data_IF_424816959044
#
_entry.id   IF_424816959044
#
_cell.length_a   1.000
_cell.length_b   1.000
_cell.length_c   1.000
_cell.angle_alpha   90.00
_cell.angle_beta   90.00
_cell.angle_gamma   90.00
#
_symmetry.space_group_name_H-M   'P 1'
#
loop_
_entity.id
_entity.type
_entity.pdbx_description
1 polymer ?
#
# COMPACT_ATOMS: atom_id res chain seq x y z
N UNK A 1 -0.38 24.66 6.49
CA UNK A 1 -0.39 24.94 4.90
C UNK A 1 -1.93 25.66 4.56
N UNK A 2 -2.09 26.47 3.80
CA UNK A 2 -3.14 27.30 2.98
C UNK A 2 -3.97 25.95 2.91
N UNK A 3 -5.51 26.47 3.17
CA UNK A 3 -6.07 25.41 2.17
C UNK A 3 -5.85 25.50 0.60
N UNK A 4 -6.11 26.50 0.12
CA UNK A 4 -6.13 27.02 -1.10
C UNK A 4 -4.65 25.81 -2.10
N UNK A 5 -3.27 26.20 -1.02
CA UNK A 5 -2.44 25.09 -1.64
C UNK A 5 -2.57 23.74 -1.31
N UNK A 6 -3.10 23.35 -0.50
CA UNK A 6 -3.32 21.95 -0.63
C UNK A 6 -4.18 21.54 -1.80
N UNK A 7 -5.03 21.71 -2.05
CA UNK A 7 -6.33 21.90 -2.90
C UNK A 7 -5.28 21.36 -3.66
N UNK A 8 -4.57 22.82 -4.41
CA UNK A 8 -3.83 23.16 -5.75
C UNK A 8 -2.50 21.77 -5.78
N UNK A 9 -1.89 21.12 -5.28
CA UNK A 9 -1.05 20.47 -4.37
C UNK A 9 -2.11 18.84 -5.10
N UNK A 10 -3.08 19.05 -4.61
CA UNK A 10 -3.89 17.29 -4.83
C UNK A 10 -3.89 17.31 -6.51
N UNK A 11 -4.52 18.75 -6.65
CA UNK A 11 -5.22 18.74 -8.62
C UNK A 11 -4.26 18.41 -9.42
N UNK A 12 -2.93 18.94 -9.30
CA UNK A 12 -1.33 19.22 -10.28
C UNK A 12 -0.99 17.69 -9.76
N UNK A 13 -1.26 16.90 -9.33
CA UNK A 13 -0.26 15.85 -8.75
C UNK A 13 -1.49 14.17 -8.80
N UNK A 14 -2.76 14.67 -9.05
CA UNK A 14 -4.29 13.79 -9.18
C UNK A 14 -3.63 12.86 -11.00
N UNK A 15 -2.97 12.21 -11.57
CA UNK A 15 -2.34 11.52 -12.14
C UNK A 15 -1.74 10.45 -12.06
N UNK A 16 -1.76 8.98 -12.61
CA UNK A 16 -1.08 7.81 -12.31
C UNK A 16 -0.08 7.99 -12.19
N UNK A 17 0.75 7.18 -11.33
CA UNK A 17 1.94 7.40 -10.60
C UNK A 17 2.53 6.43 -9.68
N UNK A 18 2.40 5.18 -10.82
CA UNK A 18 2.78 4.02 -9.92
C UNK A 18 4.36 4.06 -10.02
N UNK A 19 4.48 3.23 -9.01
CA UNK A 19 5.96 2.74 -7.94
C UNK A 19 6.94 2.51 -9.17
N UNK A 20 8.05 3.10 -9.31
CA UNK A 20 9.46 3.07 -9.97
C UNK A 20 9.03 3.54 -11.64
N UNK A 21 8.01 4.46 -11.92
CA UNK A 21 7.69 4.97 -13.31
C UNK A 21 8.38 6.43 -12.92
N UNK A 22 8.55 7.51 -14.47
CA UNK A 22 9.13 8.51 -14.52
C UNK A 22 7.28 9.36 -13.59
N UNK A 23 6.51 9.27 -13.10
CA UNK A 23 5.23 10.16 -12.94
C UNK A 23 5.61 9.60 -11.64
N UNK A 24 5.95 8.71 -10.54
CA UNK A 24 6.00 8.64 -9.44
C UNK A 24 7.30 9.49 -9.36
N UNK A 25 8.30 9.57 -10.33
CA UNK A 25 9.73 10.87 -10.30
C UNK A 25 9.24 11.90 -10.72
N UNK A 26 8.11 12.48 -11.17
CA UNK A 26 7.86 13.76 -10.96
C UNK A 26 6.78 13.97 -9.57
N UNK A 27 5.71 13.41 -9.46
CA UNK A 27 5.77 13.51 -7.76
C UNK A 27 6.67 13.60 -6.79
N UNK A 28 7.47 13.09 -6.65
CA UNK A 28 8.84 13.41 -5.75
C UNK A 28 9.64 14.56 -5.83
N UNK A 29 9.77 15.06 -7.03
CA UNK A 29 10.28 16.17 -7.39
C UNK A 29 9.05 17.24 -7.13
N UNK A 30 7.91 16.99 -6.81
CA UNK A 30 6.69 17.74 -7.32
C UNK A 30 6.79 18.11 -5.12
N UNK A 31 6.89 17.17 -4.21
CA UNK A 31 6.52 16.82 -2.86
C UNK A 31 8.04 17.91 -2.66
N UNK A 32 9.45 17.78 -3.48
CA UNK A 32 10.65 18.43 -2.50
C UNK A 32 10.37 19.61 -2.93
N UNK A 33 10.00 20.36 -4.23
CA UNK A 33 9.72 21.34 -4.39
C UNK A 33 8.95 22.27 -3.38
N UNK A 34 7.86 21.47 -3.52
CA UNK A 34 6.86 22.05 -2.10
C UNK A 34 7.49 22.54 -0.44
N UNK A 35 8.46 21.49 -0.55
CA UNK A 35 9.31 21.49 0.99
C UNK A 35 9.72 22.55 1.12
N UNK A 36 10.48 22.80 -0.67
CA UNK A 36 11.34 24.34 -1.43
C UNK A 36 10.77 25.40 -0.57
N UNK A 37 9.58 25.71 -1.43
CA UNK A 37 8.41 26.48 -1.12
C UNK A 37 7.99 26.94 -0.07
N UNK A 38 8.32 25.99 0.98
CA UNK A 38 7.86 26.11 3.03
C UNK A 38 9.38 26.46 3.47
N UNK A 39 10.76 26.57 3.00
CA UNK A 39 11.68 26.79 2.74
C UNK A 39 12.19 25.81 4.00
N UNK A 40 11.95 24.60 3.32
CA UNK A 40 12.20 23.37 3.99
C UNK A 40 13.24 22.96 3.14
N UNK A 41 13.95 22.06 3.28
CA UNK A 41 15.15 21.58 2.44
C UNK A 41 15.25 19.88 2.39
N UNK A 42 14.13 18.98 1.88
CA UNK A 42 14.04 17.96 1.78
C UNK A 42 15.11 17.06 0.33
N UNK A 43 15.81 15.91 0.32
CA UNK A 43 16.18 15.08 -0.14
C UNK A 43 15.75 14.02 -1.25
N UNK A 44 15.71 13.51 -1.93
CA UNK A 44 15.60 12.35 -3.14
C UNK A 44 16.76 10.89 -1.88
N UNK A 45 16.14 10.06 -1.54
CA UNK A 45 16.65 8.96 -1.50
C UNK A 45 16.19 7.71 -2.53
N UNK A 46 17.37 7.10 -3.43
CA UNK A 46 16.51 6.47 -4.52
C UNK A 46 16.78 4.89 -4.38
N UNK A 47 15.99 3.99 -4.41
CA UNK A 47 16.12 2.60 -4.24
C UNK A 47 15.54 1.50 -5.47
N UNK A 48 16.25 0.28 -5.97
CA UNK A 48 15.69 -0.22 -6.51
C UNK A 48 14.51 -1.13 -6.80
N UNK A 49 13.51 -1.19 -7.59
CA UNK A 49 12.72 -1.86 -7.74
C UNK A 49 12.74 -2.78 -9.26
N UNK A 50 12.22 -4.13 -8.94
CA UNK A 50 11.39 -4.75 -9.98
C UNK A 50 10.53 -4.29 -10.72
N UNK A 51 11.02 -4.26 -12.06
CA UNK A 51 9.81 -3.92 -12.52
C UNK A 51 9.60 -5.27 -14.18
N UNK A 52 8.43 -4.63 -14.91
CA UNK A 52 8.44 -5.41 -16.02
C UNK A 52 7.27 -4.53 -17.04
N UNK A 53 8.03 -4.85 -18.29
CA UNK A 53 7.55 -4.86 -19.43
C UNK A 53 6.67 -5.83 -20.52
N UNK A 54 5.34 -5.73 -20.31
CA UNK A 54 4.40 -7.03 -21.00
C UNK A 54 5.12 -7.22 -22.40
N UNK A 55 5.54 -7.49 -23.43
CA UNK A 55 5.30 -7.25 -24.67
C UNK A 55 4.22 -8.00 -25.24
N UNK A 56 4.07 -9.29 -24.82
CA UNK A 56 2.83 -10.21 -25.39
C UNK A 56 1.78 -10.73 -24.34
N UNK A 57 0.81 -10.85 -24.20
CA UNK A 57 0.07 -11.46 -22.81
C UNK A 57 -1.71 -12.08 -24.11
N UNK A 58 -1.50 -13.43 -24.15
CA UNK A 58 -2.77 -14.23 -24.46
C UNK A 58 -3.00 -14.94 -23.95
N UNK A 59 -4.50 -15.11 -24.21
CA UNK A 59 -5.34 -16.46 -23.51
C UNK A 59 -6.24 -16.53 -24.56
N UNK A 60 -6.03 -18.11 -25.05
CA UNK A 60 -6.95 -19.03 -25.51
C UNK A 60 -7.69 -20.04 -25.45
N UNK A 61 -9.27 -19.92 -24.95
CA UNK A 61 -9.46 -21.81 -24.15
C UNK A 61 -10.37 -21.63 -25.37
N UNK A 62 -10.20 -23.45 -25.35
CA UNK A 62 -11.06 -24.41 -26.35
C UNK A 62 -10.73 -23.61 -27.65
N UNK A 63 -9.53 -23.03 -28.16
CA UNK A 63 -9.37 -22.74 -29.76
C UNK A 63 -9.78 -21.20 -29.53
N UNK A 64 -11.10 -20.82 -28.82
CA UNK A 64 -11.33 -19.07 -29.03
C UNK A 64 -10.03 -18.31 -28.01
N UNK A 65 -9.88 -16.66 -28.74
CA UNK A 65 -9.04 -15.96 -27.70
C UNK A 65 -10.11 -14.69 -26.52
N UNK A 66 -9.08 -15.07 -25.51
CA UNK A 66 -10.12 -14.54 -25.06
C UNK A 66 -8.91 -13.02 -24.47
N UNK A 67 -9.69 -12.49 -24.24
CA UNK A 67 -9.43 -10.44 -23.56
C UNK A 67 -8.75 -11.19 -22.21
N UNK A 68 -7.25 -10.56 -22.28
CA UNK A 68 -6.96 -10.38 -20.62
C UNK A 68 -5.77 -9.69 -20.67
N UNK A 69 -5.37 -9.28 -19.52
CA UNK A 69 -3.94 -8.66 -18.95
C UNK A 69 -2.44 -9.62 -18.58
N UNK A 70 -1.69 -9.58 -18.87
CA UNK A 70 -0.67 -10.17 -18.66
C UNK A 70 -0.24 -10.08 -17.34
N UNK A 71 0.16 -11.05 -16.06
CA UNK A 71 1.01 -10.81 -15.13
C UNK A 71 2.02 -10.22 -14.93
N UNK A 72 2.20 -8.88 -14.52
CA UNK A 72 3.66 -8.25 -15.01
C UNK A 72 4.70 -9.35 -13.44
N UNK A 73 5.82 -9.43 -13.68
CA UNK A 73 7.28 -9.99 -13.02
C UNK A 73 6.42 -11.63 -12.77
N UNK A 74 5.48 -12.06 -13.05
CA UNK A 74 5.06 -13.37 -13.67
C UNK A 74 5.71 -14.46 -14.46
N UNK A 75 6.11 -15.63 -14.77
CA UNK A 75 7.53 -16.31 -15.51
C UNK A 75 6.66 -16.12 -17.01
N UNK A 76 7.61 -15.97 -17.78
CA UNK A 76 7.40 -15.52 -19.72
C UNK A 76 7.58 -17.55 -19.86
N UNK A 77 6.58 -17.78 -20.97
CA UNK A 77 6.81 -18.37 -21.25
C UNK A 77 5.27 -18.69 -22.27
N UNK A 78 4.82 -20.08 -23.08
CA UNK A 78 4.10 -20.35 -23.54
C UNK A 78 3.74 -22.21 -23.26
N UNK A 79 2.01 -21.54 -22.60
CA UNK A 79 1.71 -23.29 -21.80
C UNK A 79 0.62 -23.45 -22.51
N UNK A 80 0.15 -24.47 -22.84
CA UNK A 80 -1.36 -25.13 -23.31
C UNK A 80 -1.59 -26.03 -22.39
N UNK A 81 -2.71 -26.25 -21.32
CA UNK A 81 -3.04 -27.22 -20.82
C UNK A 81 -4.37 -27.42 -20.38
N UNK A 82 -4.84 -28.33 -19.93
CA UNK A 82 -6.12 -28.50 -19.40
C UNK A 82 -6.40 -27.59 -18.27
N UNK A 83 -7.50 -26.62 -17.91
CA UNK A 83 -8.01 -25.70 -17.08
C UNK A 83 -8.77 -26.57 -16.11
N UNK A 84 -8.41 -25.75 -14.63
CA UNK A 84 -9.19 -26.24 -13.22
C UNK A 84 -8.99 -24.96 -12.54
N UNK A 85 -10.80 -25.04 -11.88
CA UNK A 85 -11.39 -24.25 -11.87
C UNK A 85 -11.39 -24.22 -10.14
N UNK A 86 -10.35 -23.59 -9.46
CA UNK A 86 -10.08 -23.79 -7.88
C UNK A 86 -10.76 -23.09 -7.12
N UNK A 87 -11.78 -23.62 -6.51
CA UNK A 87 -12.50 -22.57 -5.57
C UNK A 87 -12.64 -22.86 -3.90
N UNK A 88 -11.16 -23.24 -3.79
CA UNK A 88 -10.98 -23.83 -1.95
C UNK A 88 -9.20 -24.12 -2.57
N UNK A 89 -8.98 -23.87 -1.22
CA UNK A 89 -7.39 -23.90 -0.74
C UNK A 89 -7.13 -25.46 0.16
N UNK A 90 -8.00 -26.06 -0.15
CA UNK A 90 -8.26 -27.22 0.65
C UNK A 90 -6.97 -28.56 -0.08
N UNK A 91 -6.21 -29.49 0.67
CA UNK A 91 -5.45 -30.20 0.39
C UNK A 91 -5.87 -30.75 -1.10
N UNK A 92 -7.35 -31.55 -0.72
CA UNK A 92 -7.77 -32.33 -2.35
C UNK A 92 -8.24 -31.76 -3.61
N UNK A 93 -8.36 -29.76 -3.50
CA UNK A 93 -8.84 -29.28 -4.64
C UNK A 93 -7.26 -28.64 -5.32
N UNK A 94 -6.21 -28.58 -4.27
CA UNK A 94 -5.10 -28.24 -4.54
C UNK A 94 -4.37 -29.54 -5.01
N UNK A 95 -4.72 -30.79 -4.75
CA UNK A 95 -3.84 -31.78 -6.12
C UNK A 95 -4.39 -32.24 -7.35
N UNK A 96 -5.56 -31.05 -7.39
CA UNK A 96 -6.23 -31.35 -8.89
C UNK A 96 -5.31 -30.39 -9.90
N UNK A 97 -4.23 -29.00 -9.01
CA UNK A 97 -3.78 -28.50 -10.32
C UNK A 97 -2.51 -28.91 -10.89
N UNK A 98 -2.26 -30.04 -10.76
CA UNK A 98 -0.89 -30.93 -11.11
C UNK A 98 -1.24 -30.77 -12.49
N UNK A 99 -0.31 -30.05 -13.43
CA UNK A 99 0.13 -30.15 -14.69
C UNK A 99 -1.25 -29.64 -15.75
N UNK A 100 -1.76 -28.36 -14.68
CA UNK A 100 -3.25 -27.83 -15.26
C UNK A 100 -3.11 -26.21 -15.49
N UNK A 101 -3.81 -25.29 -15.99
CA UNK A 101 -3.94 -23.67 -15.88
C UNK A 101 -4.88 -23.52 -14.95
N UNK A 102 -4.65 -22.68 -13.91
CA UNK A 102 -5.14 -22.94 -13.01
C UNK A 102 -5.93 -21.34 -13.16
N UNK A 103 -8.01 -21.66 -12.96
CA UNK A 103 -8.51 -20.61 -12.63
C UNK A 103 -8.59 -20.38 -11.22
N UNK A 104 -8.58 -19.22 -10.83
CA UNK A 104 -8.62 -18.66 -9.29
C UNK A 104 -9.54 -17.48 -9.30
N UNK A 105 -10.45 -17.52 -8.30
CA UNK A 105 -10.70 -16.07 -7.76
C UNK A 105 -9.91 -15.44 -6.50
N UNK A 106 -8.92 -16.00 -6.09
CA UNK A 106 -7.55 -15.47 -5.51
C UNK A 106 -7.12 -14.37 -6.24
N UNK A 107 -6.22 -13.39 -5.99
CA UNK A 107 -5.36 -12.65 -5.89
C UNK A 107 -3.96 -13.83 -5.69
N UNK A 108 -3.15 -13.55 -6.52
CA UNK A 108 -1.86 -14.19 -6.27
C UNK A 108 -0.78 -13.28 -5.27
N UNK A 109 -1.10 -13.63 -4.07
CA UNK A 109 -0.51 -13.17 -2.87
C UNK A 109 0.73 -14.30 -2.66
N UNK A 110 1.54 -14.53 -1.69
CA UNK A 110 2.08 -15.19 -1.23
C UNK A 110 1.62 -16.82 -0.78
N UNK A 111 0.65 -17.07 0.01
CA UNK A 111 0.62 -18.99 -0.06
C UNK A 111 -0.03 -18.66 -1.09
N UNK A 112 -1.25 -18.46 -1.50
CA UNK A 112 -2.21 -18.73 -2.56
C UNK A 112 -1.11 -18.83 -3.80
N UNK A 113 -0.49 -18.26 -4.25
CA UNK A 113 1.10 -18.60 -5.30
C UNK A 113 2.18 -19.74 -5.37
N UNK A 114 2.58 -20.10 -4.06
CA UNK A 114 3.11 -20.97 -3.48
C UNK A 114 2.17 -22.21 -3.31
N UNK A 115 1.36 -21.84 -2.80
CA UNK A 115 0.71 -23.29 -2.76
C UNK A 115 0.04 -24.48 -4.27
N UNK A 116 -0.87 -23.14 -5.03
CA UNK A 116 -1.05 -23.80 -6.31
C UNK A 116 0.83 -24.26 -6.94
N UNK A 117 1.45 -23.29 -7.33
CA UNK A 117 3.08 -23.72 -7.74
C UNK A 117 3.22 -25.05 -7.06
N UNK A 118 3.52 -25.37 -5.44
CA UNK A 118 3.94 -26.16 -5.24
C UNK A 118 2.91 -27.59 -5.60
N UNK A 119 1.58 -27.60 -5.91
CA UNK A 119 0.93 -28.27 -6.20
C UNK A 119 1.25 -29.03 -7.62
N UNK A 120 1.85 -28.27 -8.08
CA UNK A 120 2.60 -28.59 -9.44
C UNK A 120 1.67 -27.80 -10.59
N UNK A 121 0.66 -26.89 -10.68
CA UNK A 121 0.24 -25.81 -11.53
C UNK A 121 1.40 -25.41 -12.37
N UNK A 122 0.53 -25.73 -13.70
CA UNK A 122 1.27 -25.12 -15.13
C UNK A 122 1.49 -23.21 -14.82
N UNK A 123 0.43 -23.10 -15.30
CA UNK A 123 0.11 -21.39 -15.00
C UNK A 123 -1.16 -21.08 -14.16
N UNK A 124 -1.55 -19.72 -14.59
CA UNK A 124 -2.73 -19.58 -13.65
C UNK A 124 -2.81 -18.41 -14.42
N UNK A 125 -4.40 -18.22 -14.28
CA UNK A 125 -6.24 -17.39 -14.73
C UNK A 125 -6.16 -16.82 -13.25
N UNK A 126 -6.32 -15.36 -13.12
CA UNK A 126 -7.15 -14.98 -11.82
C UNK A 126 -8.20 -13.70 -12.66
N UNK A 127 -8.95 -13.31 -11.81
CA UNK A 127 -10.09 -12.53 -12.30
C UNK A 127 -10.68 -11.62 -11.31
N UNK A 128 -10.99 -10.62 -11.35
CA UNK A 128 -11.60 -9.56 -10.45
C UNK A 128 -12.42 -8.90 -11.60
N UNK A 129 -12.71 -7.72 -9.97
CA UNK A 129 -14.59 -6.74 -11.21
C UNK A 129 -15.57 -7.06 -10.47
N UNK A 130 -16.76 -6.99 -10.39
CA UNK A 130 -17.96 -6.89 -10.21
C UNK A 130 -18.75 -7.41 -11.43
N UNK A 131 -19.92 -8.35 -11.32
CA UNK A 131 -20.32 -9.40 -12.53
C UNK A 131 -21.77 -8.27 -13.04
N UNK A 132 -22.14 -7.34 -11.82
CA UNK A 132 -22.89 -5.99 -11.64
C UNK A 132 -22.92 -5.10 -12.62
N UNK A 133 -21.21 -4.72 -12.83
CA UNK A 133 -20.85 -3.60 -13.15
C UNK A 133 -19.57 -3.97 -14.19
N UNK A 134 -19.91 -4.61 -15.36
CA UNK A 134 -19.51 -4.73 -16.42
C UNK A 134 -17.91 -3.89 -17.57
N UNK A 135 -18.42 -2.54 -16.61
CA UNK A 135 -17.44 -1.13 -17.50
C UNK A 135 -16.59 -1.50 -16.55
N UNK A 136 -16.49 -2.31 -15.99
CA UNK A 136 -15.04 -2.01 -14.44
C UNK A 136 -14.14 -2.11 -14.96
N UNK A 137 -12.76 -1.43 -15.02
CA UNK A 137 -11.83 -1.85 -15.34
C UNK A 137 -11.19 -3.19 -15.29
N UNK A 138 -10.44 -3.77 -16.03
CA UNK A 138 -9.30 -4.86 -16.13
C UNK A 138 -7.98 -4.57 -15.63
N UNK A 139 -7.51 -4.20 -14.42
CA UNK A 139 -6.78 -3.70 -13.36
C UNK A 139 -5.25 -4.32 -14.23
N UNK A 140 -4.32 -4.12 -14.50
CA UNK A 140 -2.64 -4.38 -14.66
C UNK A 140 -2.34 -5.06 -13.79
N UNK A 141 -1.78 -6.71 -12.93
CA UNK A 141 -1.70 -6.99 -12.07
C UNK A 141 -0.02 -7.51 -12.43
N UNK A 142 0.47 -7.52 -11.34
CA UNK A 142 2.07 -8.11 -10.48
C UNK A 142 2.01 -9.03 -9.90
N UNK A 143 2.96 -9.68 -10.31
CA UNK A 143 3.30 -10.61 -9.04
C UNK A 143 4.51 -10.38 -8.27
N UNK A 144 4.46 -9.92 -7.32
CA UNK A 144 5.33 -9.21 -6.11
C UNK A 144 6.62 -10.24 -6.54
N UNK A 145 7.70 -9.47 -6.05
CA UNK A 145 9.07 -10.26 -6.12
C UNK A 145 8.99 -11.06 -4.92
N UNK A 146 8.85 -10.69 -4.35
CA UNK A 146 8.82 -12.11 -2.46
C UNK A 146 7.67 -12.93 -2.67
N UNK A 147 7.23 -12.85 -3.58
CA UNK A 147 5.75 -14.00 -3.95
C UNK A 147 6.72 -14.95 -5.26
N UNK A 148 7.53 -14.59 -5.77
CA UNK A 148 7.74 -15.29 -7.26
C UNK A 148 9.64 -15.69 -6.72
N UNK A 149 10.26 -15.70 -5.54
CA UNK A 149 11.24 -15.95 -5.44
C UNK A 149 11.90 -16.75 -6.15
N UNK A 150 11.44 -18.06 -6.66
CA UNK A 150 12.42 -18.87 -8.05
C UNK A 150 10.86 -19.65 -8.59
N UNK A 151 11.50 -20.25 -9.74
CA UNK A 151 10.21 -20.96 -10.68
C UNK A 151 8.86 -20.26 -10.54
N UNK A 152 8.99 -19.18 -11.53
CA UNK A 152 7.46 -17.95 -11.96
C UNK A 152 7.28 -18.76 -13.14
N UNK A 153 5.81 -19.32 -12.69
CA UNK A 153 5.15 -19.77 -14.02
C UNK A 153 3.68 -18.32 -14.60
N UNK A 154 3.66 -18.91 -15.42
CA UNK A 154 3.12 -17.98 -16.26
C UNK A 154 1.67 -17.52 -15.72
N UNK A 155 1.49 -16.09 -15.81
CA UNK A 155 -0.22 -15.63 -15.59
C UNK A 155 -0.79 -14.55 -16.31
N UNK A 156 -2.08 -14.97 -16.15
CA UNK A 156 -3.08 -14.05 -16.93
C UNK A 156 -4.53 -13.05 -15.91
N UNK A 157 -4.72 -12.17 -16.29
CA UNK A 157 -5.91 -11.75 -15.22
C UNK A 157 -6.66 -11.16 -16.51
N UNK A 158 -8.02 -12.02 -15.78
CA UNK A 158 -9.51 -11.26 -16.84
C UNK A 158 -10.37 -10.37 -16.21
N UNK A 159 -11.25 -10.16 -17.17
CA UNK A 159 -12.93 -9.44 -15.96
C UNK A 159 -13.67 -10.46 -15.55
N UNK A 160 -14.41 -10.29 -14.69
CA UNK A 160 -14.93 -11.61 -13.45
C UNK A 160 -15.92 -12.25 -14.50
N UNK A 161 -16.83 -11.12 -15.28
CA UNK A 161 -17.98 -11.69 -16.32
C UNK A 161 -17.41 -12.33 -17.36
N UNK A 162 -16.11 -12.58 -18.11
CA UNK A 162 -15.03 -13.43 -18.67
C UNK A 162 -15.07 -15.02 -18.14
N UNK A 163 -14.77 -14.77 -16.68
CA UNK A 163 -14.62 -16.11 -16.54
C UNK A 163 -15.80 -16.48 -15.98
N UNK A 164 -16.82 -15.99 -15.70
CA UNK A 164 -18.06 -16.72 -15.65
C UNK A 164 -18.36 -17.11 -16.89
N UNK A 165 -18.27 -16.75 -17.80
CA UNK A 165 -18.35 -17.47 -19.15
C UNK A 165 -17.70 -18.21 -19.43
N UNK A 166 -16.10 -18.69 -19.10
CA UNK A 166 -15.73 -19.73 -18.92
C UNK A 166 -16.08 -21.22 -18.62
N UNK A 167 -16.54 -20.44 -17.12
CA UNK A 167 -16.85 -21.44 -16.05
C UNK A 167 -18.20 -22.05 -16.90
N UNK A 168 -19.39 -20.80 -17.39
CA UNK A 168 -20.34 -22.14 -18.11
C UNK A 168 -20.34 -22.44 -19.36
N UNK A 169 -19.28 -22.11 -19.82
CA UNK A 169 -19.30 -23.25 -21.09
C UNK A 169 -18.45 -24.42 -20.88
N UNK A 170 -18.06 -24.51 -19.67
CA UNK A 170 -17.46 -25.98 -19.24
C UNK A 170 -16.29 -26.23 -19.66
N UNK A 171 -15.22 -24.91 -20.01
CA UNK A 171 -13.77 -24.80 -20.46
C UNK A 171 -12.87 -25.72 -20.54
N UNK A 172 -12.22 -26.74 -20.85
CA UNK A 172 -11.33 -27.53 -21.35
C UNK A 172 -10.19 -27.51 -21.20
N UNK A 173 -9.90 -26.79 -21.76
CA UNK A 173 -8.22 -26.31 -22.23
C UNK A 173 -7.53 -24.78 -22.29
N UNK A 174 -6.98 -24.26 -22.09
CA UNK A 174 -6.54 -23.31 -22.34
C UNK A 174 -5.07 -22.80 -22.61
N UNK A 175 -4.49 -22.32 -23.33
CA UNK A 175 -3.64 -21.69 -23.86
C UNK A 175 -2.97 -20.60 -23.59
N UNK A 176 -1.93 -19.86 -22.32
CA UNK A 176 -1.66 -18.82 -22.12
C UNK A 176 -0.03 -18.44 -22.73
N UNK A 177 0.11 -17.13 -23.45
CA UNK A 177 1.27 -16.30 -23.54
C UNK A 177 1.51 -15.78 -23.30
N UNK A 178 2.95 -15.52 -22.90
CA UNK A 178 3.35 -14.36 -21.59
C UNK A 178 4.94 -14.15 -21.76
N UNK A 179 5.04 -13.20 -22.55
CA UNK A 179 6.64 -12.62 -22.90
C UNK A 179 6.38 -11.48 -22.38
N UNK A 180 7.85 -10.83 -21.56
CA UNK A 180 7.74 -9.87 -21.02
C UNK A 180 9.53 -9.59 -20.60
N UNK A 181 10.13 -8.62 -20.23
CA UNK A 181 11.43 -7.81 -20.35
C UNK A 181 11.34 -7.26 -18.68
N UNK A 182 11.94 -8.11 -17.91
CA UNK A 182 12.14 -7.89 -16.35
C UNK A 182 13.38 -7.33 -16.39
N UNK A 183 13.15 -5.90 -15.16
CA UNK A 183 14.40 -5.06 -15.34
C UNK A 183 13.99 -4.26 -14.16
N UNK A 184 15.45 -3.61 -13.22
CA UNK A 184 15.37 -3.07 -12.44
C UNK A 184 15.18 -1.69 -12.49
N UNK A 185 14.17 -0.40 -12.33
CA UNK A 185 14.33 0.74 -11.97
C UNK A 185 14.26 1.49 -10.29
N UNK A 186 14.42 2.57 -10.62
CA UNK A 186 14.56 3.40 -9.81
C UNK A 186 13.38 4.13 -9.14
N UNK A 187 13.34 3.54 -7.78
CA UNK A 187 11.88 4.50 -6.91
C UNK A 187 12.67 5.48 -6.14
N UNK A 188 11.79 6.33 -5.27
CA UNK A 188 12.55 6.50 -4.44
C UNK A 188 11.88 7.60 -3.19
N UNK A 189 12.22 7.78 -1.87
CA UNK A 189 11.76 8.17 -0.96
C UNK A 189 12.10 10.02 -0.84
N UNK A 190 10.76 10.61 -0.45
CA UNK A 190 11.52 11.94 0.31
C UNK A 190 11.20 12.37 1.31
N UNK A 191 12.84 12.76 1.89
CA UNK A 191 12.58 13.01 3.46
C UNK A 191 13.19 14.36 3.87
N UNK A 192 12.53 14.21 4.72
CA UNK A 192 12.58 16.15 5.06
C UNK A 192 13.04 15.45 6.73
N UNK A 193 14.20 16.80 7.14
CA UNK A 193 14.39 16.62 8.63
C UNK A 193 14.16 17.98 9.15
N UNK A 194 13.62 17.54 10.68
CA UNK A 194 13.56 19.34 11.33
C UNK A 194 14.21 18.94 12.97
N UNK A 195 15.42 19.03 13.11
CA UNK A 195 16.19 19.10 14.43
C UNK A 195 15.37 19.37 15.84
N UNK A 196 15.22 18.64 16.52
CA UNK A 196 14.87 19.10 17.34
C UNK A 196 16.01 19.29 19.03
N UNK A 197 15.80 19.26 20.22
CA UNK A 197 16.55 19.76 21.14
C UNK A 197 17.02 18.49 21.67
N UNK A 198 15.94 17.10 21.51
CA UNK A 198 16.71 15.88 22.33
C UNK A 198 17.02 14.58 20.93
N UNK A 199 17.29 13.81 21.71
CA UNK A 199 18.18 12.81 20.91
C UNK A 199 17.03 11.39 20.37
N UNK A 200 16.06 11.98 20.71
CA UNK A 200 14.81 10.89 20.26
C UNK A 200 13.63 11.55 18.98
N UNK A 201 13.67 10.90 17.80
CA UNK A 201 13.41 10.80 16.87
C UNK A 201 11.50 10.28 16.29
N UNK A 202 10.80 11.24 15.95
CA UNK A 202 9.57 11.00 15.91
C UNK A 202 9.14 11.06 14.23
N UNK A 203 8.88 9.54 13.36
CA UNK A 203 9.31 9.70 12.22
C UNK A 203 7.34 9.69 11.40
N UNK A 204 7.01 10.79 10.73
CA UNK A 204 6.26 10.40 9.53
C UNK A 204 6.53 10.17 8.59
N UNK A 205 5.60 9.16 8.18
CA UNK A 205 5.17 8.66 6.84
C UNK A 205 3.82 8.60 6.37
N UNK A 206 3.79 8.89 4.62
CA UNK A 206 2.68 8.77 4.17
C UNK A 206 3.39 8.14 2.64
N UNK A 207 2.83 7.23 1.56
CA UNK A 207 2.99 7.14 0.49
C UNK A 207 2.56 8.08 -0.53
N UNK A 208 3.24 8.24 -1.34
CA UNK A 208 2.71 9.44 -2.79
C UNK A 208 2.75 9.10 -3.88
N UNK A 209 3.08 7.05 -4.16
CA UNK A 209 2.96 6.31 -5.77
C UNK A 209 0.85 6.10 -5.41
N UNK A 210 0.85 5.39 -6.79
CA UNK A 210 -0.64 4.83 -6.88
C UNK A 210 -0.69 3.81 -7.50
N UNK A 211 -1.95 3.02 -7.52
CA UNK A 211 -2.14 1.55 -8.59
C UNK A 211 -1.74 2.26 -9.95
N UNK A 212 -2.01 1.33 -10.87
CA UNK A 212 -2.01 1.62 -12.27
C UNK A 212 -3.27 2.51 -12.86
N UNK A 213 -4.85 2.04 -12.04
CA UNK A 213 -5.58 2.49 -12.76
C UNK A 213 -6.68 3.29 -11.87
N UNK A 214 -5.57 4.17 -10.84
CA UNK A 214 -6.24 4.92 -9.61
C UNK A 214 -5.23 6.36 -9.88
N UNK A 215 -5.39 7.51 -9.89
CA UNK A 215 -5.30 8.68 -10.18
C UNK A 215 -4.77 8.94 -8.35
N UNK A 216 -5.68 8.16 -7.76
CA UNK A 216 -4.98 8.15 -6.07
C UNK A 216 -4.96 9.24 -5.11
N UNK A 217 -5.82 9.72 -5.13
CA UNK A 217 -6.48 11.67 -4.07
C UNK A 217 -6.56 10.92 -3.41
N UNK A 218 -7.39 10.08 -2.94
CA UNK A 218 -7.15 9.58 -1.15
C UNK A 218 -6.57 8.76 -1.31
N UNK A 219 -6.34 7.81 -1.59
CA UNK A 219 -5.02 7.08 -1.63
C UNK A 219 -3.42 6.89 -2.52
N UNK A 220 -2.73 7.53 -2.55
CA UNK A 220 -2.44 8.21 -1.05
C UNK A 220 -1.84 9.71 -0.80
N UNK A 221 -2.53 10.92 -2.17
CA UNK A 221 -1.51 11.86 -2.26
C UNK A 221 -2.53 12.25 -1.09
N UNK A 222 -3.53 12.64 -0.10
CA UNK A 222 -3.83 13.10 0.95
C UNK A 222 -3.37 12.90 1.96
N UNK A 223 -2.67 11.67 2.10
CA UNK A 223 -1.61 11.91 3.33
C UNK A 223 -0.29 12.34 2.87
N UNK A 224 0.08 12.70 1.97
CA UNK A 224 1.06 13.09 1.47
C UNK A 224 1.20 14.75 1.67
N UNK A 225 -0.04 14.94 0.98
CA UNK A 225 -0.22 16.95 0.80
C UNK A 225 -0.33 16.98 2.58
N UNK A 226 -1.57 16.29 3.38
CA UNK A 226 -0.92 16.15 5.61
C UNK A 226 0.18 15.98 6.06
N UNK A 227 1.16 15.58 5.30
CA UNK A 227 2.81 15.51 5.69
C UNK A 227 3.44 17.12 5.24
N UNK A 228 2.80 17.38 4.17
CA UNK A 228 3.65 19.28 3.88
C UNK A 228 3.06 19.73 5.14
N UNK A 229 1.76 19.69 4.93
CA UNK A 229 0.73 20.79 6.42
C UNK A 229 1.70 20.41 7.59
N UNK A 230 2.05 19.10 8.04
CA UNK A 230 2.33 19.17 9.24
C UNK A 230 3.70 19.32 9.37
N UNK A 231 4.57 19.52 8.26
CA UNK A 231 5.78 19.62 7.85
C UNK A 231 6.09 21.40 8.72
N UNK A 232 4.94 22.23 7.43
CA UNK A 232 4.71 23.48 7.80
C UNK A 232 4.59 23.74 9.09
N UNK A 233 3.56 23.08 9.76
CA UNK A 233 3.52 23.20 11.27
C UNK A 233 4.17 23.45 12.28
N UNK A 234 5.24 22.30 12.10
CA UNK A 234 6.38 21.75 12.72
C UNK A 234 7.32 22.46 13.28
N UNK A 235 7.75 22.94 11.87
CA UNK A 235 8.82 23.73 11.22
C UNK A 235 9.10 25.01 11.58
N UNK A 236 7.69 25.61 12.32
CA UNK A 236 7.67 27.15 13.44
C UNK A 236 7.31 27.13 14.36
N UNK A 237 7.47 25.81 15.41
CA UNK A 237 7.34 25.67 16.47
C UNK A 237 8.74 24.94 17.10
N UNK A 238 8.75 25.34 18.35
CA UNK A 238 9.65 24.11 18.91
C UNK A 238 9.10 22.74 19.05
N UNK A 239 9.95 21.93 19.16
CA UNK A 239 9.56 20.64 19.54
C UNK A 239 10.96 19.88 20.26
N UNK A 240 10.75 19.35 21.18
CA UNK A 240 11.79 18.27 21.91
C UNK A 240 12.48 17.23 21.08
N UNK A 241 11.65 16.05 20.62
CA UNK A 241 12.03 15.30 19.42
C UNK A 241 12.73 16.20 18.20
N UNK A 242 13.51 15.41 17.51
CA UNK A 242 13.44 15.50 16.16
C UNK A 242 12.49 14.64 15.55
N UNK A 243 12.32 15.77 14.40
CA UNK A 243 11.23 14.94 13.43
C UNK A 243 11.64 14.82 11.82
N UNK A 244 11.28 13.63 11.70
CA UNK A 244 11.69 13.17 10.07
C UNK A 244 10.10 12.66 9.24
N UNK A 245 10.05 13.47 8.34
CA UNK A 245 8.98 13.64 7.39
C UNK A 245 9.47 12.57 6.34
N UNK A 246 9.13 11.44 5.45
CA UNK A 246 9.08 9.94 4.89
C UNK A 246 8.17 10.25 4.09
N UNK A 247 8.08 10.48 2.53
CA UNK A 247 6.94 10.53 1.55
C UNK A 247 7.79 9.40 0.84
N UNK A 248 7.07 7.91 1.42
CA UNK A 248 7.30 6.55 0.52
C UNK A 248 6.92 6.32 -0.34
N UNK A 249 8.20 6.29 -1.74
CA UNK A 249 7.51 5.44 -3.38
C UNK A 249 7.44 4.01 -3.10
N UNK A 250 6.60 3.71 -3.79
CA UNK A 250 6.17 2.27 -4.53
C UNK A 250 5.58 1.55 -3.32
N UNK A 251 4.48 2.20 -2.48
CA UNK A 251 4.02 1.04 -1.55
C UNK A 251 2.94 0.75 -1.58
N UNK A 252 2.63 0.58 -2.94
CA UNK A 252 1.65 -0.41 -3.81
C UNK A 252 1.86 -1.44 -4.09
N UNK A 253 3.21 -1.53 -4.20
CA UNK A 253 4.38 -2.58 -4.92
C UNK A 253 4.82 -3.68 -3.46
N UNK A 254 4.54 -3.07 -2.70
CA UNK A 254 4.28 -4.25 -1.24
C UNK A 254 5.06 -3.01 -0.55
N UNK A 255 5.02 -1.93 0.35
CA UNK A 255 5.78 -1.18 1.39
C UNK A 255 7.62 -1.17 0.63
N UNK A 256 7.74 -1.47 -0.76
CA UNK A 256 8.99 -0.89 -0.68
C UNK A 256 9.77 0.02 -0.37
N UNK A 257 9.21 1.85 -0.43
CA UNK A 257 9.82 2.66 0.64
C UNK A 257 10.30 2.45 1.87
N UNK A 258 9.34 2.30 2.61
CA UNK A 258 9.04 2.06 3.88
C UNK A 258 10.58 0.86 3.91
N UNK A 259 10.35 -0.28 3.34
CA UNK A 259 11.18 -1.28 3.68
C UNK A 259 12.72 -0.74 3.40
N UNK A 260 12.96 -0.15 2.19
CA UNK A 260 14.12 0.57 1.84
C UNK A 260 14.74 1.32 2.82
N UNK A 261 13.78 2.08 3.42
CA UNK A 261 14.05 3.09 4.70
C UNK A 261 14.62 2.72 5.61
N UNK A 262 13.44 1.67 6.21
CA UNK A 262 13.83 1.12 7.13
C UNK A 262 15.58 0.33 7.26
N UNK A 263 15.91 -0.26 6.17
CA UNK A 263 16.83 -1.08 5.72
C UNK A 263 18.20 0.00 6.27
N UNK A 264 18.16 1.05 5.29
CA UNK A 264 19.23 2.13 5.43
C UNK A 264 19.41 2.89 6.60
N UNK A 265 18.66 2.84 7.38
CA UNK A 265 18.45 3.51 8.66
C UNK A 265 18.29 3.17 9.49
N UNK A 266 18.98 1.65 9.92
CA UNK A 266 18.58 0.47 11.04
C UNK A 266 19.50 1.67 12.16
N UNK A 267 20.24 1.85 12.32
CA UNK A 267 20.87 2.92 13.41
C UNK A 267 20.17 3.96 13.98
N UNK A 268 19.34 4.56 12.75
CA UNK A 268 18.71 5.62 13.43
C UNK A 268 17.37 5.10 13.91
N UNK A 269 16.96 4.17 13.41
CA UNK A 269 16.06 3.83 14.03
C UNK A 269 15.79 3.67 15.15
N UNK A 270 17.17 3.44 15.96
CA UNK A 270 16.96 2.69 17.41
C UNK A 270 17.02 4.36 18.74
N UNK A 271 16.92 5.44 17.37
CA UNK A 271 16.11 6.57 18.44
C UNK A 271 15.22 6.85 17.93
N UNK A 272 14.54 6.48 16.90
CA UNK A 272 12.79 6.50 16.73
C UNK A 272 12.37 6.09 18.04
N UNK A 273 10.98 6.76 18.25
CA UNK A 273 10.25 6.54 19.37
C UNK A 273 8.78 6.26 18.92
N UNK A 274 8.61 6.51 17.67
CA UNK A 274 7.48 6.64 17.16
C UNK A 274 7.04 6.80 15.99
N UNK A 275 6.71 5.75 14.78
CA UNK A 275 6.47 6.45 13.48
C UNK A 275 4.84 6.86 13.66
N UNK A 276 4.19 7.84 13.39
CA UNK A 276 2.83 8.31 12.76
C UNK A 276 3.07 8.06 11.03
N UNK A 277 2.47 7.24 10.74
CA UNK A 277 1.75 7.22 9.43
C UNK A 277 0.50 7.61 9.39
N UNK A 278 0.01 8.44 7.60
CA UNK A 278 -1.09 8.95 7.53
C UNK A 278 -1.29 8.20 5.62
N UNK A 279 -2.35 8.14 5.90
CA UNK A 279 -2.96 6.74 4.77
C UNK A 279 -4.46 7.10 4.67
N UNK A 280 -4.56 7.33 3.74
CA UNK A 280 -6.45 7.56 3.32
C UNK A 280 -7.00 8.75 4.04
N UNK A 281 -6.52 9.82 4.34
CA UNK A 281 -7.00 10.92 5.03
C UNK A 281 -7.93 11.71 4.31
N UNK A 282 -9.06 12.34 4.97
CA UNK A 282 -9.92 13.83 4.26
C UNK A 282 -11.00 13.35 3.77
N UNK A 283 -11.45 11.67 3.34
CA UNK A 283 -12.32 11.31 2.83
C UNK A 283 -13.65 11.91 2.99
N UNK A 284 -14.85 12.59 2.23
CA UNK A 284 -15.99 13.20 2.60
C UNK A 284 -17.15 12.34 3.16
N UNK A 285 -16.89 10.87 3.17
CA UNK A 285 -17.67 10.24 4.12
C UNK A 285 -17.11 9.24 4.46
N UNK A 286 -16.46 9.04 5.69
CA UNK A 286 -15.92 8.37 6.75
C UNK A 286 -15.70 8.19 8.35
N UNK A 287 -15.35 7.16 8.52
CA UNK A 287 -15.03 7.83 9.90
C UNK A 287 -13.13 7.29 10.17
N UNK A 288 -12.95 8.50 11.17
CA UNK A 288 -11.53 8.64 11.72
C UNK A 288 -11.44 6.99 12.29
N UNK A 289 -9.99 6.54 11.86
CA UNK A 289 -9.23 5.38 12.67
C UNK A 289 -8.01 5.75 12.58
N UNK A 290 -7.69 4.98 14.35
CA UNK A 290 -5.95 5.28 14.43
C UNK A 290 -5.77 3.70 14.72
N UNK A 291 -4.69 2.71 13.97
CA UNK A 291 -4.24 1.56 14.20
C UNK A 291 -3.07 1.64 15.02
N UNK A 292 -2.86 0.99 15.77
CA UNK A 292 -2.08 1.44 16.42
C UNK A 292 -1.38 -0.49 16.49
N UNK A 293 -0.06 -0.17 15.67
CA UNK A 293 1.09 -1.21 15.90
C UNK A 293 1.96 -1.28 17.63
N UNK A 294 1.29 -1.06 18.38
CA UNK A 294 2.11 -0.61 19.31
C UNK A 294 1.45 -1.38 21.07
N UNK A 295 2.08 -0.67 22.25
CA UNK A 295 1.44 -1.21 23.12
C UNK A 295 -0.28 -0.90 22.87
N UNK A 296 -1.13 -1.19 24.13
CA UNK A 296 -2.78 -0.81 24.33
C UNK A 296 -2.64 0.48 24.83
N UNK A 297 -1.81 1.12 25.83
CA UNK A 297 -2.13 2.56 26.42
C UNK A 297 -2.01 3.21 25.18
N UNK A 298 -1.23 3.09 24.13
CA UNK A 298 -1.35 4.07 23.22
C UNK A 298 -2.95 4.55 22.12
N UNK A 299 -3.07 3.53 22.19
CA UNK A 299 -4.91 2.84 21.67
C UNK A 299 -5.98 4.17 23.17
N UNK A 300 -5.37 4.17 24.24
CA UNK A 300 -6.30 5.00 25.26
C UNK A 300 -6.25 6.09 25.26
N UNK A 301 -4.49 6.41 24.92
CA UNK A 301 -4.33 7.67 25.05
C UNK A 301 -5.00 8.71 23.88
N UNK A 302 -4.99 7.98 22.25
CA UNK A 302 -5.54 8.32 21.44
C UNK A 302 -7.18 9.02 21.48
N UNK A 303 -8.02 7.74 22.02
CA UNK A 303 -9.02 8.23 22.58
C UNK A 303 -9.63 9.00 23.89
N UNK A 304 -8.62 9.35 24.68
CA UNK A 304 -8.90 10.46 25.43
C UNK A 304 -8.45 11.52 25.14
N UNK A 305 -7.63 11.77 24.11
CA UNK A 305 -7.21 12.65 23.07
C UNK A 305 -8.32 13.01 22.13
N UNK A 306 -8.99 12.13 21.44
CA UNK A 306 -9.80 12.81 20.97
C UNK A 306 -11.12 12.94 21.77
N UNK A 307 -11.73 12.43 22.81
CA UNK A 307 -12.51 12.88 23.70
C UNK A 307 -12.20 14.59 24.34
N UNK A 308 -11.07 14.79 24.26
CA UNK A 308 -10.61 15.98 24.98
C UNK A 308 -11.21 16.73 24.10
N UNK A 309 -10.44 16.71 22.68
CA UNK A 309 -11.10 17.65 21.76
C UNK A 309 -12.13 17.67 20.67
N UNK A 310 -12.91 16.46 21.30
CA UNK A 310 -14.21 16.73 20.64
C UNK A 310 -14.54 15.90 19.37
N UNK A 311 -13.63 15.20 18.81
CA UNK A 311 -13.36 15.01 17.94
C UNK A 311 -13.38 12.92 18.10
N UNK A 312 -14.51 12.73 16.88
CA UNK A 312 -14.87 11.18 16.90
C UNK A 312 -13.78 10.34 16.37
N UNK A 313 -13.03 9.27 17.13
CA UNK A 313 -11.99 8.83 16.44
C UNK A 313 -12.54 7.13 16.98
N UNK A 314 -11.97 5.92 15.87
CA UNK A 314 -11.89 4.51 16.75
C UNK A 314 -10.60 3.95 16.67
N UNK A 315 -9.96 4.05 17.71
CA UNK A 315 -8.42 3.43 17.72
C UNK A 315 -8.63 2.37 18.26
N UNK A 316 -7.67 1.39 17.94
CA UNK A 316 -7.53 -0.05 18.16
C UNK A 316 -5.97 -0.42 17.73
N UNK A 317 -5.88 -1.34 18.68
CA UNK A 317 -4.47 -2.15 17.98
C UNK A 317 -4.43 -3.22 16.95
N UNK A 318 -3.78 -3.02 16.20
CA UNK A 318 -3.52 -3.69 14.65
C UNK A 318 -2.19 -3.14 14.06
N UNK A 319 -2.48 -4.20 12.89
CA UNK A 319 -1.40 -4.08 11.81
C UNK A 319 -2.39 -3.10 10.41
N UNK A 320 -1.52 -2.04 10.06
CA UNK A 320 -2.26 -1.24 8.94
C UNK A 320 -1.47 -2.24 8.10
N UNK A 321 -1.85 -2.22 6.84
CA UNK A 321 -1.40 -2.51 5.82
C UNK A 321 -0.78 -1.01 4.53
N UNK A 322 -0.18 -0.66 5.01
CA UNK A 322 0.82 0.63 4.90
C UNK A 322 1.97 0.81 5.38
N UNK A 323 3.20 2.02 5.23
CA UNK A 323 4.51 2.06 5.57
C UNK A 323 4.29 2.06 6.63
N UNK A 324 3.48 2.12 8.04
CA UNK A 324 3.44 1.70 9.44
C UNK A 324 4.27 0.49 9.55
N UNK A 325 4.04 -0.43 8.65
CA UNK A 325 4.20 -2.10 9.23
C UNK A 325 6.01 -1.97 9.33
N UNK A 326 7.02 -1.33 7.91
CA UNK A 326 8.02 -1.33 8.06
C UNK A 326 8.80 -1.16 9.45
N UNK A 327 8.57 0.00 9.71
CA UNK A 327 9.01 0.63 10.95
C UNK A 327 8.23 -0.08 12.06
N UNK A 328 7.20 -1.00 12.41
CA UNK A 328 7.02 -1.85 13.12
C UNK A 328 7.87 -2.96 13.72
N UNK A 329 8.38 -3.70 12.10
CA UNK A 329 8.89 -4.81 12.06
C UNK A 329 10.27 -4.30 12.66
N UNK A 330 10.91 -3.27 12.71
CA UNK A 330 12.21 -2.71 13.01
C UNK A 330 11.69 -2.13 14.56
N UNK A 331 10.88 -2.76 15.24
CA UNK A 331 10.59 -2.63 16.62
C UNK A 331 10.39 -0.77 16.80
N UNK A 332 10.29 -0.44 16.00
CA UNK A 332 9.47 0.94 16.30
C UNK A 332 7.84 1.19 16.49
N UNK A 333 7.80 1.52 17.47
CA UNK A 333 5.82 2.02 17.76
C UNK A 333 5.27 1.93 16.72
N UNK A 334 4.17 2.32 15.71
CA UNK A 334 3.49 2.98 14.99
C UNK A 334 2.30 2.78 15.15
N UNK A 335 1.34 4.89 14.63
CA UNK A 335 0.44 4.44 13.97
C UNK A 335 -0.31 4.96 13.29
N UNK A 336 -1.40 4.56 12.55
CA UNK A 336 -1.75 4.78 11.04
C UNK A 336 -2.74 5.16 11.51
N UNK A 337 -2.93 6.81 11.05
CA UNK A 337 -4.32 7.76 10.95
C UNK A 337 -4.83 7.44 9.49
N UNK A 338 -6.27 7.26 9.35
CA UNK A 338 -7.14 7.51 8.70
C UNK A 338 -8.39 7.41 8.53
N UNK A 339 -8.77 8.17 7.23
CA UNK A 339 -10.39 8.02 7.73
C UNK A 339 -11.16 7.51 6.44
N UNK A 340 -11.68 6.24 7.14
CA UNK A 340 -12.46 5.05 5.97
C UNK A 340 -13.66 5.40 5.99
N UNK A 341 -13.71 4.79 4.26
CA UNK A 341 -15.19 5.33 4.17
C UNK A 341 -16.07 4.30 4.08
N UNK A 342 -17.10 4.33 4.43
CA UNK A 342 -18.08 3.45 4.72
C UNK A 342 -18.51 2.15 3.12
N UNK A 343 -18.31 0.90 3.18
CA UNK A 343 -18.80 -0.02 2.05
C UNK A 343 -19.53 0.84 1.04
N UNK A 344 -19.10 0.75 -0.23
CA UNK A 344 -20.01 1.15 -1.36
C UNK A 344 -20.20 2.64 -1.59
N UNK A 345 -19.53 3.96 -1.07
CA UNK A 345 -19.45 5.06 -0.70
C UNK A 345 -18.01 5.91 -1.67
N UNK A 346 -17.09 5.18 -1.32
CA UNK A 346 -15.62 5.22 -1.87
C UNK A 346 -14.71 4.53 -2.18
N UNK A 347 -14.00 4.20 -2.89
CA UNK A 347 -13.46 2.73 -2.68
C UNK A 347 -12.04 3.62 -3.72
N UNK A 348 -11.13 2.55 -3.41
CA UNK A 348 -9.17 2.85 -3.70
C UNK A 348 -9.26 1.79 -4.90
N UNK A 349 -8.07 2.03 -5.72
CA UNK A 349 -7.49 1.13 -6.60
C UNK A 349 -7.90 0.91 -7.75
N UNK A 350 -8.90 2.11 -7.76
CA UNK A 350 -9.70 2.16 -9.29
C UNK A 350 -9.78 4.11 -9.84
N UNK A 351 -10.17 4.10 -10.78
CA UNK A 351 -10.54 5.63 -11.73
C UNK A 351 -11.74 6.26 -10.60
N UNK A 352 -12.13 5.82 -9.87
CA UNK A 352 -13.40 6.75 -9.15
C UNK A 352 -12.26 7.85 -7.51
N UNK A 353 -10.97 7.27 -7.32
CA UNK A 353 -10.12 7.65 -6.50
C UNK A 353 -9.73 8.84 -6.85
N UNK A 354 -10.96 9.91 -6.63
CA UNK A 354 -10.38 11.30 -7.62
C UNK A 354 -10.69 12.39 -6.27
N UNK A 355 -10.58 14.05 -6.39
CA UNK A 355 -10.95 14.86 -5.60
C UNK A 355 -12.72 15.04 -5.17
N UNK A 356 -13.68 14.24 -6.12
CA UNK A 356 -15.01 14.11 -5.76
C UNK A 356 -15.29 12.70 -4.77
N UNK A 357 -14.32 12.27 -3.63
CA UNK A 357 -14.31 11.13 -2.74
C UNK A 357 -13.78 12.22 -1.56
N UNK A 358 -12.92 13.74 -1.90
CA UNK A 358 -12.76 14.44 -1.23
C UNK A 358 -13.14 15.58 -0.39
N UNK A 359 -12.94 15.80 0.80
CA UNK A 359 -13.51 16.78 1.35
C UNK A 359 -12.33 17.78 2.19
N UNK A 360 -11.91 18.96 1.85
CA UNK A 360 -10.87 19.72 2.41
C UNK A 360 -10.96 19.66 3.89
N UNK A 361 -12.12 20.22 4.40
CA UNK A 361 -12.61 20.66 5.41
C UNK A 361 -12.29 19.09 6.61
N UNK A 362 -12.54 18.18 6.09
CA UNK A 362 -12.31 16.98 6.77
C UNK A 362 -11.19 15.84 6.79
N UNK A 363 -9.95 16.87 5.53
CA UNK A 363 -8.62 16.67 5.51
C UNK A 363 -7.99 17.68 6.79
N UNK A 364 -8.45 18.97 6.75
CA UNK A 364 -7.46 20.06 7.83
C UNK A 364 -8.00 19.39 9.29
N UNK A 365 -9.30 19.08 8.99
CA UNK A 365 -9.92 18.76 10.38
C UNK A 365 -9.23 17.04 11.34
N UNK A 366 -8.96 16.17 9.95
CA UNK A 366 -8.14 15.12 10.85
C UNK A 366 -6.61 15.79 10.61
N UNK A 367 -5.70 16.51 9.59
CA UNK A 367 -4.53 17.20 10.35
C UNK A 367 -4.29 17.94 11.53
N UNK A 368 -5.41 18.51 11.82
CA UNK A 368 -5.67 19.90 13.28
C UNK A 368 -5.16 18.36 14.41
N UNK A 369 -6.19 17.02 14.26
CA UNK A 369 -6.05 16.10 15.47
C UNK A 369 -4.38 15.86 15.36
N UNK A 370 -4.18 15.57 14.45
CA UNK A 370 -2.71 14.50 14.46
C UNK A 370 -1.83 15.53 14.42
N UNK A 371 -1.46 17.05 13.88
CA UNK A 371 -1.22 17.62 14.75
C UNK A 371 -0.90 17.89 15.81
N UNK A 372 -2.06 17.78 17.14
CA UNK A 372 -2.22 17.88 18.23
C UNK A 372 -2.03 16.87 18.63
N UNK A 373 -1.73 15.57 18.27
CA UNK A 373 -1.38 13.99 19.07
C UNK A 373 0.30 14.22 18.48
N UNK A 374 0.43 14.91 17.48
CA UNK A 374 2.05 14.66 17.69
C UNK A 374 2.59 15.77 18.39
N UNK A 375 2.00 16.92 18.65
CA UNK A 375 3.08 17.76 19.67
C UNK A 375 2.94 17.56 20.58
N UNK A 376 2.22 16.80 21.26
CA UNK A 376 2.32 16.27 22.73
C UNK A 376 2.74 14.68 22.54
N UNK A 377 3.39 14.05 21.63
CA UNK A 377 4.22 13.58 21.46
C UNK A 377 5.61 14.04 21.72
N UNK A 378 5.89 14.65 20.55
CA UNK A 378 7.23 15.76 20.00
C UNK A 378 7.63 16.95 21.32
N UNK A 379 6.95 16.82 22.25
CA UNK A 379 6.97 17.48 23.60
C UNK A 379 7.57 17.12 24.63
N UNK A 380 6.61 16.01 24.79
CA UNK A 380 6.96 15.19 26.14
C UNK A 380 8.30 15.29 26.33
N UNK A 381 8.29 15.10 28.10
CA UNK A 381 9.94 15.29 28.69
C UNK A 381 10.18 13.47 28.39
N UNK A 382 9.43 12.42 28.00
CA UNK A 382 10.09 11.40 28.13
C UNK A 382 8.83 11.15 26.77
N UNK A 383 8.80 10.27 25.72
CA UNK A 383 7.53 9.74 24.99
C UNK A 383 7.04 8.52 25.66
N UNK A 384 5.73 9.19 25.67
CA UNK A 384 4.97 7.79 26.90
C UNK A 384 4.20 6.71 25.98
N UNK A 385 4.90 6.08 24.88
CA UNK A 385 4.84 4.96 24.39
C UNK A 385 5.84 4.49 24.50
N UNK A 386 5.93 3.13 25.06
CA UNK A 386 7.05 2.11 24.61
C UNK A 386 7.74 1.77 23.64
N UNK A 387 9.32 1.35 23.41
CA UNK A 387 9.53 1.10 22.48
C UNK A 387 10.13 -0.35 22.61
N UNK A 388 8.38 -0.95 22.52
CA UNK A 388 8.50 -1.93 22.37
C UNK A 388 7.07 -2.94 21.52
N UNK A 389 7.55 -3.35 20.32
CA UNK A 389 6.46 -4.13 19.88
C UNK A 389 5.63 -5.53 20.39
N UNK A 390 4.28 -5.46 20.80
CA UNK A 390 3.88 -6.27 22.42
C UNK A 390 3.74 -7.70 21.16
N UNK A 391 4.04 -8.95 21.89
CA UNK A 391 4.12 -10.45 21.22
C UNK A 391 2.50 -10.52 20.63
N UNK A 392 1.88 -10.02 20.68
CA UNK A 392 0.72 -9.78 20.22
C UNK A 392 0.24 -9.18 18.72
N UNK A 393 1.34 -8.34 18.48
CA UNK A 393 1.55 -7.58 17.48
C UNK A 393 2.69 -7.95 16.65
N UNK A 394 4.07 -8.69 17.02
CA UNK A 394 4.61 -9.44 16.42
C UNK A 394 4.42 -10.68 15.72
N UNK A 395 3.20 -10.94 16.18
CA UNK A 395 2.93 -12.53 15.84
C UNK A 395 1.48 -12.21 14.38
N UNK A 396 1.20 -10.88 14.44
CA UNK A 396 0.25 -10.43 12.98
C UNK A 396 1.50 -9.92 12.41
N UNK A 397 2.56 -9.37 12.60
CA UNK A 397 3.01 -8.85 11.70
C UNK A 397 4.03 -9.75 11.39
N UNK A 398 4.18 -11.28 11.83
CA UNK A 398 4.81 -12.53 11.07
C UNK A 398 3.90 -12.94 10.05
N UNK A 399 2.42 -12.53 10.76
CA UNK A 399 1.23 -13.54 9.26
C UNK A 399 1.60 -12.16 8.46
N UNK A 400 1.26 -11.08 8.56
CA UNK A 400 1.17 -9.96 7.43
C UNK A 400 2.27 -9.96 6.66
N UNK A 401 3.30 -9.89 7.18
CA UNK A 401 4.79 -10.60 6.29
C UNK A 401 4.93 -11.84 5.60
N UNK A 402 4.04 -12.71 5.66
CA UNK A 402 4.02 -14.24 5.37
C UNK A 402 5.12 -15.24 6.04
N UNK A 403 5.73 -14.43 7.07
CA UNK A 403 6.75 -16.03 8.04
C UNK A 403 5.91 -16.58 8.55
N UNK A 404 4.79 -16.33 8.83
CA UNK A 404 3.68 -17.62 9.43
C UNK A 404 2.30 -17.69 8.52
N UNK A 405 1.83 -18.35 8.24
CA UNK A 405 0.69 -18.94 7.30
C UNK A 405 -0.59 -17.87 9.03
N UNK A 406 -1.05 -17.60 7.81
CA UNK A 406 -2.76 -17.41 8.98
C UNK A 406 -3.10 -18.17 9.56
N UNK A 407 -4.15 -18.42 10.78
CA UNK A 407 -4.80 -19.63 10.60
C UNK A 407 -6.08 -19.45 10.12
N UNK A 408 -6.44 -20.70 9.52
CA UNK A 408 -7.88 -21.10 8.67
C UNK A 408 -9.10 -20.28 9.21
N UNK A 409 -9.23 -19.54 8.66
CA UNK A 409 -10.82 -18.76 9.19
C UNK A 409 -12.02 -19.50 9.13
#
# INVERSE_FOLDING_TARGET
>A
MEYSKMKQFLAENAYIRTGGSPEEGRCAEAIRSACAGLGLEARLEEFPVDLATIRRAELWCDGEAVPCTGYACAGSGEVEAPVYYLTSMDPWSLSQCRGKIVLSDKLMGYWTYKDIREAGALAFITYNGNANFPDSDLEPRELRTYVSEENTIPGVHIHVNTAIRLVEKGVQRAKIVLEQEQFQGPSRNVILDLPGEGEDTIVFSAHYDSTPTSVGVWDNLSGSVALLALAEYFARRPHRCSLRFVWCGSEERGLLGAKAYCAAHEEELKKTVLNINLDMVGCIMGKRIACCTSEEKLVHYIEYLASELGVPMEARQGVYSSDSTPFADHGVPAVSFARIAPPNTASIHNRYDTMAVMKMEHLQEDIDFIAAFADRMANARRCPVAREIPENMKAKLDEYLNRKRPAAK
#
